data_IF_699032416903
#
_entry.id   IF_699032416903
#
_cell.length_a   1.000
_cell.length_b   1.000
_cell.length_c   1.000
_cell.angle_alpha   90.00
_cell.angle_beta   90.00
_cell.angle_gamma   90.00
#
_symmetry.space_group_name_H-M   'P 1'
#
loop_
_entity.id
_entity.type
_entity.pdbx_description
1 polymer ?
#
# COMPACT_ATOMS: atom_id res chain seq x y z
N UNK A 1 -17.78 4.79 27.06
CA UNK A 1 -18.19 4.00 26.25
C UNK A 1 -16.29 3.88 25.66
N UNK A 2 -16.05 2.05 25.55
CA UNK A 2 -14.89 2.18 25.12
C UNK A 2 -14.61 2.29 24.10
N UNK A 3 -14.02 3.01 22.89
CA UNK A 3 -13.88 3.14 21.44
C UNK A 3 -13.46 2.27 21.15
N UNK A 4 -13.18 0.99 21.59
CA UNK A 4 -11.83 0.01 20.96
C UNK A 4 -12.49 -1.19 20.87
N UNK A 5 -14.02 -1.46 20.58
CA UNK A 5 -14.48 -2.71 20.21
C UNK A 5 -15.79 -2.56 19.18
N UNK A 6 -15.05 -2.36 18.24
CA UNK A 6 -16.69 -2.53 16.58
C UNK A 6 -16.88 -3.81 17.09
N UNK A 7 -18.21 -4.26 17.40
CA UNK A 7 -18.09 -6.05 17.74
C UNK A 7 -17.86 -6.88 16.11
N UNK A 8 -18.09 -6.20 15.35
CA UNK A 8 -17.96 -6.67 13.59
C UNK A 8 -17.33 -6.41 12.84
N UNK A 9 -15.98 -6.18 13.25
CA UNK A 9 -14.34 -6.09 12.59
C UNK A 9 -13.85 -7.30 12.25
N UNK A 10 -14.66 -8.09 11.40
CA UNK A 10 -14.20 -9.25 11.03
C UNK A 10 -14.29 -9.63 9.20
N UNK A 11 -13.78 -10.77 8.71
CA UNK A 11 -14.14 -10.91 7.01
C UNK A 11 -15.63 -11.15 6.55
N UNK A 12 -16.37 -11.61 8.10
CA UNK A 12 -17.45 -12.00 6.96
C UNK A 12 -18.18 -10.48 7.34
N UNK A 13 -18.03 -9.69 8.16
CA UNK A 13 -19.39 -8.57 7.91
C UNK A 13 -17.86 -7.63 6.55
N UNK A 14 -16.94 -7.55 6.91
CA UNK A 14 -16.57 -6.51 5.61
C UNK A 14 -16.84 -7.66 3.96
N UNK A 15 -17.33 -8.90 4.27
CA UNK A 15 -17.43 -9.04 3.21
C UNK A 15 -19.30 -8.28 2.22
N UNK A 16 -20.06 -8.56 3.46
CA UNK A 16 -21.54 -8.40 3.57
C UNK A 16 -21.82 -6.71 3.09
N UNK A 17 -21.06 -6.38 4.04
CA UNK A 17 -20.32 -4.22 3.53
C UNK A 17 -20.13 -4.05 1.91
N UNK A 18 -19.06 -4.62 1.47
CA UNK A 18 -18.85 -4.44 0.51
C UNK A 18 -19.55 -5.39 -0.80
N UNK A 19 -20.53 -6.36 -0.43
CA UNK A 19 -21.64 -6.87 -1.05
C UNK A 19 -22.54 -5.45 -1.34
N UNK A 20 -23.08 -5.36 -0.44
CA UNK A 20 -23.98 -4.43 -0.42
C UNK A 20 -23.21 -2.54 -1.01
N UNK A 21 -22.08 -1.92 -1.20
CA UNK A 21 -21.54 -1.16 -1.58
C UNK A 21 -21.09 -1.63 -3.13
N UNK A 22 -20.97 -2.35 -3.81
CA UNK A 22 -21.03 -3.06 -5.11
C UNK A 22 -21.99 -2.33 -5.99
N UNK A 23 -23.22 -2.59 -5.26
CA UNK A 23 -24.53 -2.50 -5.38
C UNK A 23 -25.46 -1.52 -6.26
N UNK A 24 -24.19 -0.12 -5.61
CA UNK A 24 -24.72 1.41 -5.68
C UNK A 24 -23.69 1.94 -6.42
N UNK A 25 -22.70 1.24 -7.02
CA UNK A 25 -21.80 1.84 -7.74
C UNK A 25 -22.40 2.13 -9.38
N UNK A 26 -22.40 3.19 -9.76
CA UNK A 26 -23.20 2.53 -11.46
C UNK A 26 -22.13 2.26 -11.86
N UNK A 27 -22.81 1.30 -13.15
CA UNK A 27 -22.58 0.78 -14.00
C UNK A 27 -21.49 1.79 -15.13
N UNK A 28 -22.13 2.80 -15.15
CA UNK A 28 -21.61 3.90 -16.72
C UNK A 28 -20.02 3.68 -15.96
N UNK A 29 -19.55 4.28 -14.74
CA UNK A 29 -17.90 4.69 -14.07
C UNK A 29 -17.08 3.76 -14.86
N UNK A 30 -17.39 2.43 -15.09
CA UNK A 30 -16.35 1.37 -15.94
C UNK A 30 -15.62 0.65 -14.93
N UNK A 31 -15.88 1.18 -13.47
CA UNK A 31 -14.69 0.97 -12.38
C UNK A 31 -14.77 -0.58 -11.73
N UNK A 32 -13.65 -0.98 -11.65
CA UNK A 32 -13.48 -2.15 -11.34
C UNK A 32 -13.48 -2.40 -9.23
N UNK A 33 -13.92 -2.68 -8.97
CA UNK A 33 -13.31 -2.82 -7.27
C UNK A 33 -13.33 -4.10 -6.54
N UNK A 34 -11.99 -4.11 -5.78
CA UNK A 34 -12.19 -5.32 -5.10
C UNK A 34 -12.26 -5.66 -3.32
N UNK A 35 -12.19 -6.88 -2.64
CA UNK A 35 -12.42 -6.15 -1.21
C UNK A 35 -10.74 -7.10 -0.59
N UNK A 36 -9.84 -6.10 -0.20
CA UNK A 36 -9.23 -6.11 0.35
C UNK A 36 -9.32 -5.37 1.77
N UNK A 37 -7.66 -5.69 2.63
CA UNK A 37 -7.36 -4.71 3.67
C UNK A 37 -5.96 -4.64 3.45
N UNK A 38 -5.89 -3.16 4.20
CA UNK A 38 -4.04 -3.04 4.60
C UNK A 38 -3.99 -3.12 5.97
N UNK A 39 -2.71 -4.01 6.56
CA UNK A 39 -2.15 -4.87 7.51
C UNK A 39 -1.30 -4.03 8.06
N UNK A 40 -0.99 -3.18 8.95
CA UNK A 40 0.32 -2.36 9.83
C UNK A 40 0.71 -3.67 10.65
N UNK A 41 1.77 -4.19 9.80
CA UNK A 41 3.10 -4.66 10.69
C UNK A 41 3.24 -4.62 12.10
N UNK A 42 2.56 -4.93 13.06
CA UNK A 42 2.90 -4.64 14.34
C UNK A 42 3.52 -6.15 14.85
N UNK A 43 4.00 -6.21 16.34
CA UNK A 43 4.09 -7.29 16.77
C UNK A 43 3.25 -8.66 16.88
N UNK A 44 4.26 -9.44 16.62
CA UNK A 44 3.33 -10.77 16.40
C UNK A 44 2.73 -10.75 14.97
N UNK A 45 2.98 -10.08 14.29
CA UNK A 45 1.67 -9.78 12.50
C UNK A 45 2.48 -11.08 11.62
N UNK A 46 3.47 -11.63 12.11
CA UNK A 46 4.39 -12.77 11.19
C UNK A 46 3.67 -14.07 11.31
N UNK A 47 3.09 -14.04 12.70
CA UNK A 47 2.07 -15.67 13.36
C UNK A 47 1.10 -15.15 12.59
N UNK A 48 0.34 -14.58 11.89
CA UNK A 48 -0.74 -14.13 10.95
C UNK A 48 -0.63 -14.79 9.73
N UNK A 49 0.25 -15.19 9.13
CA UNK A 49 0.82 -15.37 7.49
C UNK A 49 -0.40 -16.45 6.79
N UNK A 50 -0.74 -17.30 7.62
CA UNK A 50 -2.06 -18.32 7.17
C UNK A 50 -2.92 -18.26 7.99
N UNK A 51 -3.45 -17.44 8.57
CA UNK A 51 -4.97 -16.66 8.93
C UNK A 51 -5.28 -16.81 7.66
N UNK A 52 -6.71 -17.30 8.08
CA UNK A 52 -7.76 -17.43 6.51
C UNK A 52 -8.64 -15.79 6.81
N UNK A 53 -8.68 -15.61 7.65
CA UNK A 53 -9.40 -14.05 8.23
C UNK A 53 -8.89 -12.97 7.37
N UNK A 54 -7.19 -13.15 7.06
CA UNK A 54 -6.94 -12.17 6.24
C UNK A 54 -7.31 -11.56 4.87
N UNK A 55 -7.98 -10.27 4.77
CA UNK A 55 -8.41 -10.06 3.64
C UNK A 55 -7.62 -9.98 2.31
N UNK A 56 -6.80 -10.54 1.50
CA UNK A 56 -6.10 -10.41 0.60
C UNK A 56 -6.84 -10.39 -0.64
N UNK A 57 -6.29 -9.37 -1.73
CA UNK A 57 -7.15 -9.64 -3.15
C UNK A 57 -7.17 -11.25 -3.81
N UNK A 58 -7.61 -11.21 -4.93
CA UNK A 58 -7.93 -12.33 -5.22
C UNK A 58 -6.81 -12.68 -5.97
N UNK A 59 -6.14 -12.49 -6.08
CA UNK A 59 -4.74 -13.15 -6.67
C UNK A 59 -3.66 -13.49 -5.68
N UNK A 60 -4.00 -13.20 -4.08
CA UNK A 60 -3.48 -13.39 -3.22
C UNK A 60 -2.05 -12.05 -2.76
N UNK A 61 -2.25 -11.30 -3.59
CA UNK A 61 -1.68 -9.72 -2.60
C UNK A 61 -2.15 -9.47 -1.78
N UNK A 62 -1.28 -9.23 -0.51
CA UNK A 62 -1.82 -8.32 0.98
C UNK A 62 -0.87 -7.29 0.86
N UNK A 63 -1.66 -6.05 1.07
CA UNK A 63 -1.36 -4.92 1.51
C UNK A 63 -0.60 -4.65 2.97
N UNK A 64 0.83 -4.39 2.64
CA UNK A 64 1.16 -3.88 4.30
C UNK A 64 2.07 -3.09 4.34
N UNK A 65 2.23 -2.70 5.69
CA UNK A 65 2.53 -1.34 6.29
C UNK A 65 3.24 -0.94 8.00
N UNK A 66 3.93 0.00 7.98
CA UNK A 66 4.53 -0.20 9.31
C UNK A 66 4.10 1.39 9.83
N UNK A 67 5.05 1.76 10.86
CA UNK A 67 4.68 3.22 11.31
C UNK A 67 5.53 4.06 10.92
N UNK A 68 5.19 4.77 10.31
CA UNK A 68 5.96 6.12 9.93
C UNK A 68 7.11 6.83 10.64
N UNK A 69 6.68 6.34 11.92
CA UNK A 69 8.30 6.66 12.94
C UNK A 69 8.99 5.61 13.20
N UNK A 70 8.55 4.12 13.74
CA UNK A 70 9.68 2.93 13.59
C UNK A 70 9.43 2.20 12.74
N UNK A 71 10.46 1.74 12.30
CA UNK A 71 10.60 0.62 11.41
C UNK A 71 10.11 -0.66 12.41
N UNK A 72 9.41 -2.10 11.69
CA UNK A 72 8.81 -2.64 12.89
C UNK A 72 10.14 -3.99 12.39
N UNK A 73 10.29 -4.54 13.80
CA UNK A 73 11.47 -5.22 14.06
C UNK A 73 10.88 -6.47 13.28
N UNK A 74 10.01 -7.08 12.96
CA UNK A 74 9.40 -8.07 12.78
C UNK A 74 9.46 -8.13 11.17
N UNK A 75 9.53 -7.28 10.21
CA UNK A 75 9.13 -6.65 8.97
C UNK A 75 10.01 -7.56 7.72
N UNK A 76 11.11 -8.46 8.11
CA UNK A 76 11.44 -9.27 7.29
C UNK A 76 10.81 -10.56 7.44
N UNK A 77 10.80 -10.93 8.39
CA UNK A 77 9.71 -12.26 9.05
C UNK A 77 8.52 -12.41 8.78
N UNK A 78 7.84 -10.97 8.46
CA UNK A 78 6.19 -10.98 8.52
C UNK A 78 6.83 -11.34 6.83
N UNK A 79 6.97 -10.48 6.10
CA UNK A 79 7.50 -10.95 4.55
C UNK A 79 7.63 -12.44 4.05
N UNK A 80 8.43 -13.08 5.15
CA UNK A 80 9.11 -14.00 4.40
C UNK A 80 7.59 -15.26 4.93
N UNK A 81 7.02 -15.39 6.21
CA UNK A 81 6.05 -15.96 6.26
C UNK A 81 4.89 -16.09 5.32
N UNK A 82 4.67 -14.50 4.63
CA UNK A 82 3.26 -14.56 3.59
C UNK A 82 4.22 -14.78 2.38
N UNK A 83 5.37 -14.65 1.96
CA UNK A 83 5.37 -15.05 0.82
C UNK A 83 5.50 -17.20 0.73
N UNK A 84 6.01 -17.60 2.24
CA UNK A 84 6.03 -18.85 2.54
C UNK A 84 4.59 -19.54 2.45
N UNK A 85 3.77 -18.78 2.72
CA UNK A 85 2.11 -18.68 2.63
C UNK A 85 1.58 -18.73 1.45
N UNK A 86 2.43 -18.34 0.57
CA UNK A 86 1.51 -18.14 -0.72
C UNK A 86 0.92 -16.64 -1.08
N UNK A 87 1.17 -16.03 -0.34
CA UNK A 87 0.33 -14.56 -0.54
C UNK A 87 2.22 -13.62 -0.71
N UNK A 88 1.42 -12.50 -1.51
CA UNK A 88 2.03 -11.46 -2.63
C UNK A 88 2.41 -10.27 -1.88
N UNK A 89 3.08 -9.95 -0.85
CA UNK A 89 3.20 -9.08 0.07
C UNK A 89 3.41 -7.72 -1.11
N UNK A 90 3.02 -6.65 -0.68
CA UNK A 90 2.57 -5.21 -0.88
C UNK A 90 3.31 -4.09 -0.22
N UNK A 91 4.43 -3.73 0.35
CA UNK A 91 4.48 -2.65 1.15
C UNK A 91 4.37 -1.49 0.43
N UNK A 92 3.43 -0.73 1.25
CA UNK A 92 2.25 0.40 1.30
C UNK A 92 3.37 1.59 1.39
N UNK A 93 3.17 2.55 0.10
CA UNK A 93 3.72 4.08 0.71
C UNK A 93 5.09 4.04 0.96
N UNK A 94 6.25 3.49 0.56
CA UNK A 94 7.54 3.42 1.37
C UNK A 94 8.33 4.30 1.17
N UNK A 95 7.80 5.37 0.56
CA UNK A 95 8.25 6.84 0.62
C UNK A 95 8.32 7.43 1.90
N UNK A 96 7.02 7.23 2.17
CA UNK A 96 6.73 7.68 3.96
C UNK A 96 7.53 7.29 5.10
N UNK A 97 8.44 6.07 5.15
CA UNK A 97 9.28 5.79 5.98
C UNK A 97 10.77 6.79 5.70
N UNK A 98 10.97 7.25 6.37
CA UNK A 98 11.76 8.61 6.64
C UNK A 98 13.22 8.03 7.23
N UNK A 99 13.15 6.66 8.15
CA UNK A 99 14.16 6.37 8.85
C UNK A 99 14.62 5.19 7.81
N UNK A 100 14.18 5.01 6.48
CA UNK A 100 14.80 4.42 5.39
C UNK A 100 15.33 5.51 4.35
N UNK A 101 15.38 6.14 4.45
CA UNK A 101 15.55 7.54 2.94
C UNK A 101 17.03 7.00 2.49
N UNK A 102 18.05 6.79 3.21
CA UNK A 102 19.63 6.21 2.94
C UNK A 102 19.56 4.90 2.78
N UNK A 103 19.09 4.01 2.69
CA UNK A 103 18.83 2.76 2.78
C UNK A 103 18.35 1.78 1.96
N UNK A 104 18.34 2.16 0.83
CA UNK A 104 18.19 1.68 -0.46
C UNK A 104 18.43 -0.33 -0.55
N UNK A 105 19.29 -0.45 0.24
CA UNK A 105 19.30 -1.78 0.02
C UNK A 105 18.13 -2.56 0.79
N UNK A 106 17.89 -1.80 2.30
CA UNK A 106 16.48 -2.17 2.83
C UNK A 106 15.39 -2.44 2.07
N UNK A 107 15.04 -1.62 1.11
CA UNK A 107 13.74 -2.18 -0.34
C UNK A 107 14.80 -3.17 -0.97
N UNK A 108 15.87 -2.74 -1.44
CA UNK A 108 16.17 -4.04 -2.43
C UNK A 108 15.91 -5.62 -1.64
N UNK A 109 16.05 -5.55 -0.37
CA UNK A 109 15.91 -6.88 0.63
C UNK A 109 14.59 -7.25 0.33
N UNK A 110 13.53 -6.56 0.53
CA UNK A 110 12.68 -6.52 0.46
C UNK A 110 11.59 -7.34 -0.78
N UNK A 111 12.20 -6.76 -2.03
CA UNK A 111 11.87 -7.03 -2.99
C UNK A 111 12.57 -8.33 -3.55
N UNK A 112 13.93 -8.53 -3.04
CA UNK A 112 14.54 -10.22 -3.53
C UNK A 112 14.08 -10.92 -2.28
N UNK A 113 13.24 -10.84 -1.37
CA UNK A 113 11.84 -11.36 -0.75
C UNK A 113 11.11 -11.84 -1.51
N UNK A 114 10.75 -11.10 -2.28
CA UNK A 114 9.20 -11.20 -3.17
C UNK A 114 8.19 -10.24 -2.57
N UNK A 115 8.36 -9.30 -2.01
CA UNK A 115 7.90 -7.74 -1.70
C UNK A 115 7.76 -7.45 -2.46
N UNK A 116 6.67 -6.26 -3.28
CA UNK A 116 6.46 -5.28 -3.57
C UNK A 116 6.13 -3.95 -3.15
N UNK A 117 6.33 -2.82 -4.19
CA UNK A 117 6.19 -1.75 -3.87
C UNK A 117 4.98 -0.69 -3.76
N UNK A 118 4.40 -0.35 -3.30
CA UNK A 118 3.16 0.45 -4.52
C UNK A 118 3.76 2.13 -3.46
N UNK A 119 3.64 2.92 -4.82
CA UNK A 119 3.73 4.33 -4.84
C UNK A 119 2.70 4.72 -4.59
N UNK A 120 2.58 6.27 -3.08
CA UNK A 120 1.54 6.81 -3.53
C UNK A 120 1.75 7.98 -4.05
N UNK A 121 0.46 8.23 -4.57
CA UNK A 121 0.24 9.38 -5.78
C UNK A 121 0.25 10.40 -4.81
N UNK A 122 -0.22 10.55 -3.41
CA UNK A 122 -0.62 11.87 -2.60
C UNK A 122 0.96 12.37 -2.30
N UNK A 123 2.00 11.60 -2.08
CA UNK A 123 3.24 11.87 -1.69
C UNK A 123 3.81 12.85 -2.98
N UNK A 124 3.50 12.71 -4.22
CA UNK A 124 3.88 14.07 -4.75
C UNK A 124 3.49 15.30 -4.49
N UNK A 125 2.57 15.59 -3.78
CA UNK A 125 2.18 16.77 -3.95
C UNK A 125 2.76 17.32 -2.51
N UNK A 126 3.95 16.73 -1.99
CA UNK A 126 4.61 16.81 -0.81
C UNK A 126 4.43 17.39 0.89
N UNK A 127 3.01 16.75 0.60
CA UNK A 127 2.10 16.35 1.75
C UNK A 127 2.68 16.53 3.41
N UNK A 128 3.60 14.80 2.94
CA UNK A 128 4.85 14.38 3.72
C UNK A 128 6.10 14.73 4.23
N UNK A 129 6.88 15.71 3.45
CA UNK A 129 7.54 16.64 3.71
C UNK A 129 8.42 16.56 2.71
N UNK A 130 9.60 17.18 2.34
CA UNK A 130 10.15 17.22 1.09
C UNK A 130 11.14 16.16 1.38
N UNK A 131 11.83 15.40 2.27
CA UNK A 131 12.16 14.39 2.46
C UNK A 131 11.31 12.66 2.06
N UNK A 132 10.13 12.65 1.77
CA UNK A 132 9.13 11.81 1.39
C UNK A 132 9.28 11.74 -0.27
N UNK A 133 9.45 13.02 -0.36
CA UNK A 133 9.40 13.20 -2.31
C UNK A 133 10.62 12.70 -2.90
N UNK A 134 11.51 13.06 -1.89
CA UNK A 134 13.48 12.43 -2.61
C UNK A 134 13.13 10.98 -2.53
N UNK A 135 12.93 10.37 -1.71
CA UNK A 135 12.92 8.85 -1.57
C UNK A 135 11.50 8.26 -2.65
N UNK A 136 10.95 8.87 -3.29
CA UNK A 136 9.86 8.44 -3.85
C UNK A 136 10.50 8.95 -5.28
N UNK A 137 11.17 9.55 -5.54
CA UNK A 137 11.98 10.23 -6.94
C UNK A 137 12.98 9.19 -6.82
N UNK A 138 14.10 8.58 -5.70
CA UNK A 138 14.72 7.50 -5.75
C UNK A 138 14.44 6.20 -5.86
N UNK A 139 13.67 5.71 -5.68
CA UNK A 139 12.71 4.52 -5.85
C UNK A 139 12.51 3.93 -6.98
N UNK A 140 11.28 5.11 -7.68
CA UNK A 140 11.06 5.66 -8.92
C UNK A 140 11.76 5.71 -10.14
N UNK A 141 13.34 6.34 -9.56
CA UNK A 141 14.31 6.46 -10.22
C UNK A 141 14.75 5.12 -10.92
N UNK A 142 14.72 4.08 -9.79
CA UNK A 142 15.55 3.15 -9.71
C UNK A 142 14.92 1.67 -10.21
N UNK A 143 12.82 1.95 -10.52
CA UNK A 143 12.27 0.95 -10.95
C UNK A 143 12.03 0.18 -10.11
N UNK A 144 12.07 0.46 -8.49
CA UNK A 144 11.58 -0.15 -7.31
C UNK A 144 9.91 -0.33 -6.99
N UNK A 145 9.54 0.09 -7.53
CA UNK A 145 7.96 0.12 -7.91
C UNK A 145 7.08 -0.40 -8.30
N UNK A 146 6.51 -1.25 -7.81
CA UNK A 146 5.23 -2.36 -8.90
C UNK A 146 4.31 -1.50 -8.89
N UNK A 147 3.68 -0.55 -8.30
CA UNK A 147 2.07 -0.09 -8.36
C UNK A 147 2.06 1.33 -7.91
N UNK A 148 1.26 2.08 -8.29
CA UNK A 148 0.71 3.44 -7.75
C UNK A 148 -0.90 3.30 -7.84
N UNK A 149 -0.89 3.82 -6.42
CA UNK A 149 -2.21 4.29 -5.51
C UNK A 149 -2.30 5.42 -4.88
N UNK A 150 -3.64 6.21 -4.77
CA UNK A 150 -4.36 7.29 -4.26
C UNK A 150 -4.01 7.67 -3.00
N UNK A 151 -4.34 6.48 -2.06
CA UNK A 151 -4.28 6.30 -0.77
C UNK A 151 -5.85 7.31 0.20
N UNK A 152 -6.35 7.00 -0.68
CA UNK A 152 -7.53 8.84 -0.68
C UNK A 152 -8.61 8.21 0.52
N UNK A 153 -8.83 9.13 0.81
CA UNK A 153 -9.73 9.09 2.36
C UNK A 153 -10.62 10.33 2.53
N UNK A 154 -10.20 11.19 1.84
CA UNK A 154 -11.29 12.07 1.58
C UNK A 154 -11.05 12.94 0.37
N UNK A 155 -12.63 14.45 -0.38
CA UNK A 155 -12.69 14.53 -1.09
C UNK A 155 -11.87 15.79 -1.19
N UNK A 156 -11.00 16.33 -0.16
CA UNK A 156 -10.11 17.48 0.16
C UNK A 156 -8.90 16.70 -0.35
N UNK A 157 -8.60 15.66 -0.82
CA UNK A 157 -7.40 14.91 -0.85
C UNK A 157 -7.52 14.81 -2.61
N UNK A 158 -8.62 14.48 -2.94
CA UNK A 158 -9.43 14.09 -4.24
C UNK A 158 -8.75 15.88 -5.24
N UNK A 159 -9.07 16.65 -4.76
CA UNK A 159 -8.72 17.95 -5.49
C UNK A 159 -7.08 17.97 -5.42
N UNK A 160 -6.40 17.91 -4.65
CA UNK A 160 -4.65 17.91 -4.32
C UNK A 160 -4.04 16.89 -5.48
N UNK A 161 -4.71 15.79 -5.65
CA UNK A 161 -4.59 14.77 -6.25
C UNK A 161 -4.40 15.28 -7.47
N UNK A 162 -5.56 15.80 -7.96
CA UNK A 162 -6.21 16.09 -9.51
C UNK A 162 -5.24 17.05 -9.73
N UNK A 163 -4.51 17.82 -8.81
CA UNK A 163 -3.96 19.23 -9.27
C UNK A 163 -2.45 19.09 -9.55
N UNK A 164 -1.75 17.66 -9.47
CA UNK A 164 -0.72 17.50 -9.61
C UNK A 164 -0.34 17.46 -10.94
N UNK A 165 0.83 18.22 -11.29
CA UNK A 165 2.16 18.86 -12.53
C UNK A 165 2.85 17.84 -12.42
N UNK A 166 3.05 16.89 -12.95
CA UNK A 166 4.74 16.10 -13.35
C UNK A 166 5.54 16.97 -14.54
N UNK A 167 6.66 17.13 -14.32
CA UNK A 167 8.19 17.31 -14.93
C UNK A 167 7.99 16.57 -15.34
N UNK A 168 8.72 16.72 -17.48
CA UNK A 168 7.85 15.75 -18.08
C UNK A 168 9.30 13.92 -18.02
N UNK A 169 10.30 14.15 -17.17
CA UNK A 169 10.72 13.32 -16.70
C UNK A 169 10.70 12.32 -15.98
N UNK A 170 9.67 12.91 -14.97
CA UNK A 170 8.42 12.09 -14.15
C UNK A 170 7.60 11.25 -14.65
N UNK A 171 6.86 12.66 -15.38
CA UNK A 171 5.82 11.86 -16.18
C UNK A 171 6.09 10.46 -16.69
N UNK A 172 7.11 10.54 -17.98
CA UNK A 172 7.53 9.59 -17.90
C UNK A 172 7.80 8.41 -17.56
N UNK A 173 8.67 7.99 -16.31
CA UNK A 173 8.94 7.40 -15.18
C UNK A 173 7.04 6.66 -14.43
N UNK A 174 5.94 7.72 -14.09
CA UNK A 174 5.39 7.46 -13.62
C UNK A 174 4.47 6.41 -15.14
N UNK A 175 4.30 6.98 -16.45
CA UNK A 175 3.49 6.16 -17.57
C UNK A 175 4.12 5.30 -17.68
N UNK A 176 5.72 4.59 -17.26
CA UNK A 176 6.05 3.35 -17.66
C UNK A 176 5.87 2.29 -16.43
N UNK A 177 5.69 2.83 -15.21
CA UNK A 177 5.17 1.86 -14.20
C UNK A 177 3.86 1.68 -14.14
N UNK A 178 2.69 2.78 -14.73
CA UNK A 178 1.40 2.26 -15.01
C UNK A 178 0.88 1.39 -15.88
N UNK A 179 2.00 1.10 -17.39
CA UNK A 179 1.96 0.73 -18.23
C UNK A 179 2.85 -1.05 -18.37
N UNK A 180 2.86 -1.04 -16.99
CA UNK A 180 3.46 -2.28 -16.65
C UNK A 180 2.56 -3.22 -15.77
N UNK A 181 1.41 -2.29 -15.56
CA UNK A 181 0.18 -3.21 -14.76
C UNK A 181 -0.32 -4.53 -15.98
#
# INVERSE_FOLDING_TARGET
MNPDVYPDENEAHFREVYADFITRIPEELGVSTALAAEYMIVKDFEERADDPQLLTYEDGSILVEMSYYFRSENLEQAVFNLVSAGKKPILAHPERYLYMANRLQDFETLIDMGCRLQMNWMSLTGTYGPSSVKILRHLLSHGMYSFICTDLHSLHQLDSIMAIELEPSLAKKVNELIASY
#
